data_IF_087379510066
#
_entry.id   IF_087379510066
#
_cell.length_a   1.000
_cell.length_b   1.000
_cell.length_c   1.000
_cell.angle_alpha   90.00
_cell.angle_beta   90.00
_cell.angle_gamma   90.00
#
_symmetry.space_group_name_H-M   'P 1'
#
loop_
_entity.id
_entity.type
_entity.pdbx_description
1 polymer ?
#
# COMPACT_ATOMS: atom_id res chain seq x y z
N UNK A 1 -8.35 -15.83 5.51
CA UNK A 1 -7.76 -14.70 5.58
C UNK A 1 -6.67 -13.64 4.79
N UNK A 2 -7.02 -12.50 4.50
CA UNK A 2 -5.42 -12.23 3.91
C UNK A 2 -4.94 -10.52 4.09
N UNK A 3 -3.94 -10.54 4.31
CA UNK A 3 -3.21 -9.47 5.06
C UNK A 3 -2.18 -8.96 3.78
N UNK A 4 -2.34 -7.68 3.75
CA UNK A 4 -1.99 -6.45 2.99
C UNK A 4 -0.72 -5.54 3.36
N UNK A 5 0.18 -5.96 3.27
CA UNK A 5 1.42 -4.66 3.50
C UNK A 5 1.62 -3.45 3.00
N UNK A 6 1.33 -2.23 2.89
CA UNK A 6 1.44 -1.28 2.81
C UNK A 6 2.32 -0.62 3.18
N UNK A 7 3.98 -0.83 2.71
CA UNK A 7 5.29 -0.56 2.75
C UNK A 7 6.14 -0.29 2.08
N UNK A 8 6.79 1.11 2.30
CA UNK A 8 8.41 1.20 1.25
C UNK A 8 9.43 1.68 2.36
N UNK A 9 10.84 1.65 2.81
CA UNK A 9 11.52 2.48 3.42
C UNK A 9 11.54 3.85 3.30
N UNK A 10 11.35 4.37 2.14
CA UNK A 10 11.51 5.46 1.89
C UNK A 10 10.07 6.77 2.23
N UNK A 11 10.32 7.89 2.65
CA UNK A 11 9.40 8.87 2.94
C UNK A 11 8.85 9.62 1.58
N UNK A 12 7.55 9.82 1.43
CA UNK A 12 7.22 10.99 0.24
C UNK A 12 6.99 9.73 -0.74
N UNK A 13 6.79 8.51 -0.83
CA UNK A 13 6.40 7.92 -2.10
C UNK A 13 5.01 7.71 -1.96
N UNK A 14 4.14 7.96 -1.43
CA UNK A 14 2.53 8.67 -1.46
C UNK A 14 1.99 7.36 -0.74
N UNK A 15 2.22 6.78 -0.08
CA UNK A 15 2.07 5.56 0.79
C UNK A 15 0.66 5.95 1.55
N UNK A 16 0.55 6.64 2.22
CA UNK A 16 -0.98 7.30 2.69
C UNK A 16 -1.82 7.98 1.71
N UNK A 17 -1.36 8.60 0.63
CA UNK A 17 -2.37 9.10 -0.35
C UNK A 17 -3.58 7.69 -1.23
N UNK A 18 -2.54 6.77 -1.73
CA UNK A 18 -2.59 5.78 -1.88
C UNK A 18 -3.15 4.72 -1.20
N UNK A 19 -2.56 4.60 0.16
CA UNK A 19 -3.24 3.83 1.35
C UNK A 19 -5.14 4.46 1.78
N UNK A 20 -5.19 5.50 1.56
CA UNK A 20 -6.40 5.95 1.09
C UNK A 20 -7.64 5.26 0.57
N UNK A 21 -6.90 5.50 -0.67
CA UNK A 21 -8.10 4.73 -2.14
C UNK A 21 -8.17 3.18 -2.29
N UNK A 22 -6.74 2.77 -1.89
CA UNK A 22 -6.79 1.01 -1.60
C UNK A 22 -8.11 0.85 -0.85
N UNK A 23 -8.04 1.40 0.80
CA UNK A 23 -8.14 1.10 1.71
C UNK A 23 -9.81 0.78 1.23
N UNK A 24 -10.16 2.17 0.80
CA UNK A 24 -12.29 2.29 -0.05
C UNK A 24 -12.40 1.74 -0.96
N UNK A 25 -11.73 1.00 -1.70
CA UNK A 25 -11.86 0.07 -2.67
C UNK A 25 -11.57 -1.08 -2.33
N UNK A 26 -10.96 -1.99 -1.55
CA UNK A 26 -10.36 -2.80 -0.87
C UNK A 26 -11.44 -3.56 -0.06
N UNK A 27 -11.97 -2.36 0.87
CA UNK A 27 -12.50 -2.45 1.84
C UNK A 27 -11.74 -3.57 3.36
N UNK A 28 -10.87 -3.52 3.74
CA UNK A 28 -10.93 -4.65 4.71
C UNK A 28 -11.72 -4.80 6.14
N UNK A 29 -11.37 -5.36 6.68
CA UNK A 29 -12.28 -5.69 7.86
C UNK A 29 -11.50 -4.92 9.25
N UNK A 30 -10.29 -4.69 8.74
CA UNK A 30 -9.19 -4.20 9.84
C UNK A 30 -8.27 -3.36 9.05
N UNK A 31 -8.03 -2.31 9.68
CA UNK A 31 -6.68 -1.45 9.16
C UNK A 31 -5.76 -1.45 10.96
N UNK A 32 -4.52 -1.46 10.05
CA UNK A 32 -3.31 -1.72 11.25
C UNK A 32 -2.35 -0.15 11.01
N UNK A 33 -2.54 0.82 11.34
CA UNK A 33 -1.61 2.20 11.23
C UNK A 33 -0.18 2.02 12.06
N UNK A 34 0.86 1.43 11.59
CA UNK A 34 2.17 1.36 12.37
C UNK A 34 3.05 2.86 12.02
N UNK A 35 2.31 3.67 11.39
CA UNK A 35 3.51 4.68 10.65
C UNK A 35 3.16 5.74 11.89
N UNK A 36 4.16 6.28 12.00
CA UNK A 36 4.65 6.96 13.49
C UNK A 36 3.96 8.23 13.64
N UNK A 37 3.46 8.84 12.56
CA UNK A 37 2.55 10.21 12.23
C UNK A 37 1.21 9.74 12.20
N UNK A 38 0.90 8.26 12.34
CA UNK A 38 -0.83 7.93 12.20
C UNK A 38 -1.74 8.60 11.45
N UNK A 39 -1.33 8.77 10.05
CA UNK A 39 -1.52 9.49 8.78
C UNK A 39 -2.45 9.17 8.69
N UNK A 40 -2.92 8.28 8.35
CA UNK A 40 -4.40 7.03 8.11
C UNK A 40 -5.69 7.54 8.96
N UNK A 41 -4.82 6.64 10.51
CA UNK A 41 -5.47 7.18 11.77
C UNK A 41 -5.82 8.91 11.68
N UNK A 42 -5.66 9.81 11.12
CA UNK A 42 -6.08 10.80 11.46
C UNK A 42 -6.89 11.37 10.10
N UNK A 43 -6.24 10.60 9.09
CA UNK A 43 -7.50 10.95 7.71
C UNK A 43 -8.72 10.28 8.39
N UNK A 44 -9.14 9.33 8.99
CA UNK A 44 -10.14 8.61 9.23
C UNK A 44 -11.05 9.04 10.24
N UNK A 45 -10.24 10.59 11.27
CA UNK A 45 -10.99 11.07 12.03
C UNK A 45 -12.09 12.10 11.03
N UNK A 46 -11.46 12.70 9.64
CA UNK A 46 -12.00 13.55 8.70
C UNK A 46 -13.49 12.90 8.29
N UNK A 47 -13.50 11.55 8.12
CA UNK A 47 -14.67 10.43 7.41
C UNK A 47 -16.07 10.93 8.49
N UNK A 48 -16.95 10.85 7.11
CA UNK A 48 -18.43 10.75 7.93
C UNK A 48 -18.54 9.20 9.05
N UNK A 49 -19.60 9.34 10.07
CA UNK A 49 -19.36 8.12 10.63
C UNK A 49 -19.53 6.78 10.32
N UNK A 50 -20.51 7.13 9.34
CA UNK A 50 -20.81 5.98 8.38
C UNK A 50 -19.94 5.55 7.42
N UNK A 51 -18.51 5.85 7.16
CA UNK A 51 -17.68 6.06 6.05
C UNK A 51 -16.63 5.68 6.92
N UNK A 52 -16.43 5.32 8.64
CA UNK A 52 -15.06 5.03 9.23
C UNK A 52 -14.95 4.02 8.75
N UNK A 53 -13.46 3.71 8.69
CA UNK A 53 -12.43 2.30 8.76
C UNK A 53 -12.22 1.74 10.40
N UNK A 54 -12.91 0.69 10.81
CA UNK A 54 -12.06 -0.23 11.56
C UNK A 54 -10.63 -0.07 11.79
N UNK A 55 -10.04 1.23 11.98
CA UNK A 55 -8.55 1.23 12.26
C UNK A 55 -8.02 1.23 13.74
N UNK A 56 -7.06 0.82 14.20
CA UNK A 56 -6.12 0.84 15.51
C UNK A 56 -4.62 0.78 15.43
N UNK A 57 -3.91 1.45 16.04
CA UNK A 57 -2.66 1.20 16.01
C UNK A 57 -1.74 0.43 16.67
N UNK A 58 -1.14 -0.02 16.32
CA UNK A 58 -0.04 -0.76 16.81
C UNK A 58 1.83 -0.71 16.63
N UNK A 59 2.23 -0.66 17.96
CA UNK A 59 3.57 -0.36 17.96
C UNK A 59 4.47 -1.42 18.37
N UNK A 60 4.28 -2.52 18.78
CA UNK A 60 5.20 -3.56 19.24
C UNK A 60 4.67 -4.88 18.24
N UNK A 61 5.66 -5.33 18.27
CA UNK A 61 5.19 -6.90 17.01
C UNK A 61 4.04 -7.95 18.12
N UNK A 62 4.76 -8.49 19.40
CA UNK A 62 3.63 -9.26 19.88
C UNK A 62 2.21 -8.74 20.21
N UNK A 63 1.71 -7.34 20.07
CA UNK A 63 0.49 -7.20 19.94
C UNK A 63 0.02 -7.17 18.48
N UNK A 64 1.26 -6.99 17.36
CA UNK A 64 0.39 -7.06 16.19
C UNK A 64 0.38 -8.79 15.86
N UNK A 65 1.58 -9.48 16.07
CA UNK A 65 0.94 -11.23 15.68
C UNK A 65 -0.17 -11.67 16.66
N UNK A 66 -0.51 -11.16 17.91
CA UNK A 66 -1.99 -11.20 18.65
C UNK A 66 -3.44 -11.17 17.61
N UNK A 67 -3.40 -9.40 17.10
CA UNK A 67 -4.53 -9.47 16.70
C UNK A 67 -4.08 -9.85 15.29
N UNK A 68 -2.99 -10.04 14.37
CA UNK A 68 -3.29 -11.00 13.28
C UNK A 68 -4.13 -12.47 13.55
N UNK A 69 -3.25 -13.38 14.40
CA UNK A 69 -4.19 -14.34 15.03
C UNK A 69 -5.80 -14.13 15.41
N UNK A 70 -6.36 -13.18 15.79
CA UNK A 70 -7.40 -13.19 16.24
C UNK A 70 -8.29 -12.86 14.64
N UNK A 71 -7.58 -12.31 13.83
CA UNK A 71 -8.13 -11.66 12.81
C UNK A 71 -8.16 -12.86 11.63
N UNK A 72 -7.57 -13.85 11.64
CA UNK A 72 -7.02 -15.35 11.16
C UNK A 72 -8.22 -16.19 11.34
N UNK A 73 -8.26 -16.79 13.01
CA UNK A 73 -9.53 -17.13 13.43
C UNK A 73 -11.25 -16.59 12.57
N UNK A 74 -10.62 -15.46 12.60
CA UNK A 74 -12.25 -14.64 12.09
C UNK A 74 -11.76 -14.40 10.74
N UNK A 75 -11.05 -15.15 9.24
CA UNK A 75 -11.75 -15.31 8.35
C UNK A 75 -10.94 -13.79 8.10
N UNK A 76 -10.70 -12.82 8.50
CA UNK A 76 -11.14 -11.37 8.33
C UNK A 76 -9.62 -11.14 7.11
N UNK A 77 -10.06 -10.53 6.28
CA UNK A 77 -9.05 -9.36 5.60
C UNK A 77 -8.32 -7.78 6.10
N UNK A 78 -7.59 -7.68 6.24
CA UNK A 78 -6.11 -7.25 7.00
C UNK A 78 -5.71 -6.18 5.95
N UNK A 79 -5.11 -4.82 6.43
CA UNK A 79 -4.30 -4.05 5.57
C UNK A 79 -3.52 -3.03 6.94
N UNK A 80 -1.92 -3.28 6.17
CA UNK A 80 -1.21 -2.61 7.46
C UNK A 80 -0.50 -1.63 6.98
N UNK A 81 -0.87 -0.35 7.05
CA UNK A 81 0.07 0.40 6.80
C UNK A 81 1.48 1.07 7.70
N UNK A 82 2.53 0.22 7.02
CA UNK A 82 3.96 -0.07 7.66
C UNK A 82 4.45 1.36 7.85
N UNK A 83 5.11 1.73 8.71
CA UNK A 83 5.98 3.54 9.03
C UNK A 83 6.68 2.88 7.76
N UNK A 84 7.25 4.55 7.76
CA UNK A 84 8.70 4.62 6.91
C UNK A 84 9.94 4.38 6.94
N UNK A 85 10.00 3.55 7.80
CA UNK A 85 11.59 3.30 8.53
C UNK A 85 11.53 1.61 8.61
N UNK A 86 12.96 1.03 8.43
CA UNK A 86 13.13 -0.36 8.49
C UNK A 86 13.06 -0.89 10.08
N UNK A 87 11.86 -0.73 10.82
CA UNK A 87 11.96 -0.91 12.13
C UNK A 87 11.60 -2.52 11.86
N UNK A 88 11.60 -2.76 13.32
CA UNK A 88 12.07 -4.78 13.60
C UNK A 88 10.68 -5.02 13.06
N UNK A 89 8.79 -4.31 13.43
CA UNK A 89 7.86 -4.50 13.71
C UNK A 89 7.50 -4.28 12.42
N UNK A 90 8.21 -3.45 11.70
CA UNK A 90 7.44 -3.93 10.33
C UNK A 90 8.13 -4.84 9.19
N UNK A 91 9.68 -5.14 9.57
CA UNK A 91 9.91 -6.71 9.23
C UNK A 91 8.99 -7.70 9.45
N UNK A 92 8.16 -7.75 10.73
CA UNK A 92 7.34 -8.56 11.12
C UNK A 92 6.53 -8.62 9.95
N UNK A 93 5.84 -7.32 10.11
CA UNK A 93 4.14 -7.18 9.14
C UNK A 93 4.83 -7.82 7.57
N UNK A 94 5.55 -7.52 7.02
CA UNK A 94 6.44 -7.87 5.69
C UNK A 94 6.15 -9.41 5.60
N UNK A 95 6.80 -9.68 7.00
CA UNK A 95 7.28 -11.14 7.10
C UNK A 95 5.70 -12.26 6.77
N UNK A 96 4.54 -11.65 7.54
CA UNK A 96 3.37 -12.54 7.63
C UNK A 96 2.58 -12.31 7.07
N UNK A 97 2.59 -10.66 6.21
CA UNK A 97 1.71 -10.20 4.35
C UNK A 97 1.55 -11.24 3.66
N UNK A 98 0.26 -11.51 3.03
CA UNK A 98 0.49 -12.41 1.71
C UNK A 98 0.55 -11.63 0.66
N UNK A 99 0.02 -10.71 0.41
CA UNK A 99 0.83 -9.44 -0.37
C UNK A 99 1.60 -7.89 0.10
N UNK A 100 2.82 -7.59 -0.43
CA UNK A 100 3.14 -6.25 -0.19
C UNK A 100 2.95 -5.58 -1.05
N UNK A 101 2.99 -4.47 -0.71
CA UNK A 101 2.74 -3.40 -1.64
C UNK A 101 4.12 -2.29 -1.50
N UNK A 102 4.39 -1.59 -2.31
CA UNK A 102 5.22 -0.39 -2.70
C UNK A 102 4.56 0.67 -3.35
N UNK A 103 4.59 1.08 -3.05
CA UNK A 103 4.18 3.03 -4.03
C UNK A 103 5.76 3.30 -4.59
N UNK A 104 5.99 3.21 -5.49
CA UNK A 104 7.24 4.29 -6.02
C UNK A 104 6.94 5.13 -7.64
N UNK A 105 7.21 6.18 -7.34
CA UNK A 105 7.58 6.46 -8.84
C UNK A 105 8.60 6.55 -9.53
N UNK A 106 8.46 7.00 -11.10
CA UNK A 106 9.65 6.66 -12.19
C UNK A 106 11.07 7.74 -11.74
N UNK A 107 11.22 8.19 -10.81
CA UNK A 107 12.62 8.86 -10.63
C UNK A 107 13.56 8.01 -10.11
N UNK A 108 14.74 8.25 -10.37
CA UNK A 108 16.26 7.84 -9.84
C UNK A 108 16.06 7.57 -8.20
N UNK A 109 16.06 8.85 -7.53
CA UNK A 109 15.77 8.58 -6.36
C UNK A 109 14.75 7.75 -5.79
N UNK A 110 13.54 7.20 -6.34
CA UNK A 110 13.08 6.28 -5.71
C UNK A 110 14.03 4.45 -6.34
N UNK A 111 14.20 4.74 -7.39
CA UNK A 111 15.35 3.74 -7.82
C UNK A 111 15.89 2.99 -6.57
N UNK A 112 17.03 4.18 -5.88
CA UNK A 112 17.76 3.70 -5.02
C UNK A 112 17.14 3.09 -3.68
N UNK A 113 16.03 3.54 -3.37
CA UNK A 113 15.17 3.53 -2.35
C UNK A 113 14.69 2.01 -2.38
N UNK A 114 14.19 1.42 -3.82
CA UNK A 114 13.71 -0.11 -4.17
C UNK A 114 14.82 -0.75 -4.06
N UNK A 115 16.30 -0.48 -4.35
CA UNK A 115 17.26 -1.33 -3.85
C UNK A 115 17.85 -1.40 -2.41
N UNK A 116 17.65 -0.48 -1.75
CA UNK A 116 17.44 -0.71 -0.63
C UNK A 116 16.59 -1.22 0.37
N UNK A 117 15.15 -1.51 -0.41
CA UNK A 117 13.89 -1.86 0.16
C UNK A 117 14.23 -4.04 -0.63
N UNK A 118 14.52 -4.33 -1.60
CA UNK A 118 14.97 -5.53 -2.03
C UNK A 118 16.04 -5.90 -1.16
N UNK A 119 17.02 -5.43 -0.68
CA UNK A 119 18.42 -6.12 0.20
C UNK A 119 16.92 -6.19 1.52
N UNK A 120 16.31 -5.75 1.89
CA UNK A 120 15.67 -5.64 3.17
C UNK A 120 15.05 -6.94 2.99
N UNK A 121 14.30 -7.33 1.99
CA UNK A 121 12.97 -8.44 1.57
C UNK A 121 14.42 -9.20 1.38
N UNK A 122 15.25 -9.50 0.61
CA UNK A 122 16.35 -10.38 0.83
C UNK A 122 16.65 -11.13 2.09
N UNK A 123 16.74 -10.20 3.09
CA UNK A 123 17.16 -10.34 4.52
C UNK A 123 16.14 -11.53 5.30
N UNK A 124 14.91 -10.95 5.04
CA UNK A 124 13.42 -11.21 5.77
C UNK A 124 13.52 -12.88 5.15
N UNK A 125 13.60 -12.64 3.84
CA UNK A 125 13.20 -13.94 3.29
C UNK A 125 14.03 -14.82 3.52
N UNK A 126 15.88 -14.95 4.01
CA UNK A 126 16.45 -16.20 4.60
C UNK A 126 16.53 -15.98 6.02
N UNK A 127 15.41 -14.83 6.67
CA UNK A 127 15.27 -14.92 8.28
C UNK A 127 14.08 -16.56 8.48
N UNK A 128 13.26 -16.09 7.44
CA UNK A 128 11.70 -17.05 7.66
C UNK A 128 11.97 -18.02 6.69
N UNK A 129 12.94 -18.10 5.85
CA UNK A 129 12.86 -19.70 4.75
C UNK A 129 12.41 -19.83 3.68
N UNK A 130 11.45 -18.74 3.75
CA UNK A 130 10.45 -18.48 2.27
C UNK A 130 10.90 -17.54 1.20
N UNK A 131 10.52 -17.78 0.21
CA UNK A 131 10.88 -16.49 -0.91
C UNK A 131 9.49 -15.29 -0.81
N UNK A 132 10.02 -13.85 -0.20
CA UNK A 132 9.57 -12.74 0.36
C UNK A 132 9.28 -11.70 -0.93
N UNK A 133 8.66 -11.16 -1.50
CA UNK A 133 8.17 -11.04 -2.83
C UNK A 133 7.25 -9.21 -2.31
N UNK A 134 7.65 -8.20 -2.81
CA UNK A 134 6.99 -6.80 -2.85
C UNK A 134 6.32 -6.90 -4.42
N UNK A 135 5.26 -6.17 -4.29
CA UNK A 135 4.44 -5.91 -5.52
C UNK A 135 4.77 -4.24 -5.33
N UNK A 136 5.43 -3.61 -6.92
CA UNK A 136 5.61 -2.07 -6.90
C UNK A 136 4.45 -1.42 -7.51
N UNK A 137 3.75 -0.46 -7.32
CA UNK A 137 2.91 0.14 -8.39
C UNK A 137 3.61 1.19 -8.07
N UNK A 138 3.41 2.06 -9.56
CA UNK A 138 3.40 2.89 -10.02
C UNK A 138 3.34 4.07 -9.65
N UNK A 139 3.00 5.24 -8.92
CA UNK A 139 2.40 5.96 -8.42
C UNK A 139 2.47 7.82 -8.84
N UNK A 140 1.66 8.72 -8.88
CA UNK A 140 2.61 10.27 -9.49
C UNK A 140 3.02 10.19 -10.97
N UNK A 141 3.00 9.15 -11.76
CA UNK A 141 3.15 9.20 -13.22
C UNK A 141 2.75 10.39 -13.86
N UNK A 142 3.06 10.95 -15.11
CA UNK A 142 2.24 11.01 -15.88
C UNK A 142 1.35 10.13 -16.53
N UNK A 143 -0.10 10.72 -16.33
CA UNK A 143 -1.00 9.91 -17.03
C UNK A 143 -1.32 9.70 -18.19
N UNK A 144 -0.31 9.82 -19.39
CA UNK A 144 -0.68 10.03 -20.62
C UNK A 144 0.93 8.92 -20.84
N UNK A 145 1.90 8.45 -19.76
CA UNK A 145 2.63 7.67 -20.29
C UNK A 145 2.60 6.21 -19.80
N UNK A 146 2.90 5.54 -20.45
CA UNK A 146 2.29 3.76 -20.54
C UNK A 146 3.19 3.38 -20.38
N UNK A 147 4.43 3.36 -20.81
CA UNK A 147 5.97 2.40 -20.52
C UNK A 147 6.81 3.04 -19.55
N UNK A 148 7.68 2.70 -18.83
CA UNK A 148 8.72 3.57 -17.76
C UNK A 148 10.11 2.20 -17.89
N UNK A 149 10.91 2.11 -18.76
CA UNK A 149 11.70 1.50 -19.32
C UNK A 149 13.08 1.65 -18.17
N UNK A 150 13.17 2.77 -17.73
CA UNK A 150 14.29 2.64 -16.73
C UNK A 150 14.13 1.97 -15.29
N UNK A 151 12.29 1.87 -15.14
CA UNK A 151 11.94 1.45 -13.64
C UNK A 151 11.43 -0.22 -14.06
N UNK A 152 11.17 -0.50 -15.18
CA UNK A 152 11.25 -2.11 -15.83
C UNK A 152 12.43 -2.31 -15.88
N UNK A 153 13.45 -1.65 -16.38
CA UNK A 153 15.01 -2.63 -16.23
C UNK A 153 15.41 -2.66 -15.18
N UNK A 154 14.85 -1.52 -14.24
CA UNK A 154 15.63 -1.59 -12.75
C UNK A 154 14.85 -2.78 -12.09
N UNK A 155 13.77 -2.99 -12.27
CA UNK A 155 12.86 -4.18 -11.38
C UNK A 155 13.05 -5.44 -12.33
N UNK A 156 13.32 -5.66 -13.31
CA UNK A 156 13.87 -6.87 -14.21
C UNK A 156 15.22 -7.48 -13.54
N UNK A 157 16.29 -6.61 -12.30
CA UNK A 157 17.58 -6.82 -12.00
C UNK A 157 16.90 -7.20 -10.73
N UNK A 158 15.69 -7.56 -10.10
CA UNK A 158 16.06 -7.66 -8.85
C UNK A 158 15.07 -9.16 -8.51
N UNK A 159 15.17 -9.70 -7.49
CA UNK A 159 14.49 -11.05 -6.91
C UNK A 159 12.95 -10.78 -6.20
N UNK A 160 12.82 -9.58 -5.34
CA UNK A 160 12.33 -9.61 -4.62
C UNK A 160 11.08 -8.67 -4.97
N UNK A 161 11.39 -8.18 -6.02
CA UNK A 161 10.37 -7.08 -6.35
C UNK A 161 9.79 -7.01 -7.81
N UNK A 162 8.27 -6.94 -7.99
CA UNK A 162 7.79 -7.10 -9.19
C UNK A 162 6.62 -5.89 -9.44
N UNK A 163 7.00 -5.27 -10.84
CA UNK A 163 6.18 -4.41 -10.75
C UNK A 163 4.90 -4.79 -10.92
N UNK A 164 4.09 -4.30 -10.88
CA UNK A 164 2.28 -4.28 -11.06
C UNK A 164 2.09 -3.80 -12.30
N UNK A 165 1.05 -3.57 -13.31
CA UNK A 165 0.51 -3.52 -14.45
C UNK A 165 -0.75 -2.33 -14.35
N UNK A 166 -0.94 -2.12 -13.13
CA UNK A 166 -2.17 -1.12 -12.54
C UNK A 166 -1.17 0.05 -11.63
N UNK A 167 -1.65 1.39 -11.90
CA UNK A 167 -1.01 2.61 -11.32
C UNK A 167 -1.83 3.47 -11.36
N UNK A 168 -1.26 4.73 -9.94
CA UNK A 168 -2.02 5.63 -9.81
C UNK A 168 -1.77 6.50 -10.02
N UNK A 169 -1.51 7.34 -11.63
CA UNK A 169 -1.19 8.21 -12.25
C UNK A 169 -1.52 9.63 -11.67
N UNK A 170 -0.55 11.03 -11.82
CA UNK A 170 -0.39 11.86 -11.68
C UNK A 170 -1.76 12.51 -11.55
N UNK A 171 -2.74 13.29 -11.01
CA UNK A 171 -4.18 13.69 -11.80
C UNK A 171 -4.58 14.80 -11.09
N UNK A 172 -4.66 16.03 -11.18
CA UNK A 172 -4.93 17.37 -11.43
C UNK A 172 -6.62 17.53 -11.24
N UNK A 173 -7.25 18.55 -10.92
CA UNK A 173 -8.92 18.82 -11.06
C UNK A 173 -9.57 18.41 -9.95
N UNK A 174 -10.98 18.21 -9.98
CA UNK A 174 -11.77 17.53 -9.57
C UNK A 174 -11.81 16.16 -8.59
N UNK A 175 -11.26 15.02 -9.46
CA UNK A 175 -10.67 13.55 -9.57
C UNK A 175 -9.25 13.33 -9.27
N UNK A 176 -8.38 14.64 -8.95
CA UNK A 176 -7.43 14.27 -8.18
C UNK A 176 -7.25 13.61 -7.23
N UNK A 177 -6.34 12.67 -6.85
CA UNK A 177 -6.30 11.84 -5.63
C UNK A 177 -6.06 12.67 -4.45
N UNK A 178 -4.87 13.83 -4.40
CA UNK A 178 -5.38 14.37 -3.28
C UNK A 178 -6.69 15.26 -2.80
N UNK A 179 -7.69 15.66 -3.60
CA UNK A 179 -8.81 16.18 -3.40
C UNK A 179 -9.69 15.64 -2.58
N UNK A 180 -9.97 13.97 -2.94
CA UNK A 180 -11.01 13.92 -2.32
C UNK A 180 -10.30 13.70 -0.27
N UNK A 181 -8.89 13.37 -0.27
CA UNK A 181 -8.47 13.44 0.85
C UNK A 181 -9.25 14.56 1.84
N UNK A 182 -8.88 15.51 1.48
CA UNK A 182 -9.60 16.60 2.18
C UNK A 182 -10.84 16.26 3.10
N UNK A 183 -12.26 15.27 2.57
CA UNK A 183 -13.00 14.78 3.32
C UNK A 183 -12.45 13.26 3.80
N UNK A 184 -11.62 13.28 3.96
CA UNK A 184 -10.86 11.73 4.52
C UNK A 184 -11.36 10.70 3.53
N UNK A 185 -11.86 10.87 2.04
CA UNK A 185 -12.37 9.97 1.17
C UNK A 185 -11.43 9.56 -0.04
N UNK A 186 -11.08 8.32 -0.07
CA UNK A 186 -11.23 7.54 -1.61
C UNK A 186 -11.56 7.93 -2.51
N UNK A 187 -10.85 8.46 -3.67
CA UNK A 187 -11.67 8.83 -5.31
C UNK A 187 -12.83 7.82 -5.09
N UNK A 188 -12.85 6.52 -4.89
CA UNK A 188 -14.21 5.54 -5.62
C UNK A 188 -15.39 5.96 -4.57
N UNK A 189 -14.96 7.15 -3.58
CA UNK A 189 -16.16 6.91 -2.46
C UNK A 189 -16.93 8.31 -2.86
N UNK A 190 -15.80 9.40 -3.78
CA UNK A 190 -16.73 10.70 -3.71
C UNK A 190 -17.64 10.75 -5.00
N UNK A 191 -18.56 11.51 -4.96
CA UNK A 191 -19.66 11.38 -6.99
C UNK A 191 -18.93 11.34 -7.51
N UNK A 192 -19.37 10.52 -8.90
CA UNK A 192 -19.17 10.46 -10.01
C UNK A 192 -17.58 9.60 -9.52
N UNK A 193 -16.58 9.48 -9.22
CA UNK A 193 -15.57 9.22 -8.36
C UNK A 193 -14.89 8.01 -9.44
N UNK A 194 -15.92 6.82 -9.03
CA UNK A 194 -15.68 5.66 -9.42
C UNK A 194 -16.03 5.51 -11.35
N UNK A 195 -16.23 6.22 -11.88
CA UNK A 195 -16.50 6.24 -13.04
C UNK A 195 -15.26 7.03 -13.93
N UNK A 196 -14.53 7.97 -13.36
CA UNK A 196 -13.54 8.52 -13.15
C UNK A 196 -12.25 7.75 -13.74
N UNK A 197 -11.49 8.63 -14.78
CA UNK A 197 -10.14 8.06 -15.06
C UNK A 197 -9.25 7.50 -13.82
N UNK A 198 -9.24 8.26 -12.84
CA UNK A 198 -8.47 7.92 -11.55
C UNK A 198 -9.40 7.22 -10.63
N UNK A 199 -10.31 6.73 -10.54
CA UNK A 199 -11.31 5.90 -10.01
C UNK A 199 -10.97 4.38 -11.02
N UNK A 200 -11.00 4.30 -11.94
CA UNK A 200 -10.62 2.85 -12.95
C UNK A 200 -9.42 2.52 -12.12
N UNK A 201 -8.24 3.47 -11.97
CA UNK A 201 -6.85 3.27 -11.97
C UNK A 201 -6.86 2.68 -10.54
N UNK A 202 -7.79 2.89 -9.63
CA UNK A 202 -7.81 2.64 -8.01
C UNK A 202 -8.69 1.03 -8.46
N UNK A 203 -9.76 0.84 -9.17
CA UNK A 203 -10.65 -0.05 -9.12
C UNK A 203 -9.52 -1.30 -10.10
N UNK A 204 -8.28 -1.12 -10.57
CA UNK A 204 -8.05 -1.92 -11.57
C UNK A 204 -6.65 -2.46 -10.66
N UNK A 205 -6.05 -1.75 -9.86
CA UNK A 205 -4.90 -1.85 -8.97
C UNK A 205 -5.74 -2.44 -7.93
N UNK A 206 -6.86 -2.40 -7.11
CA UNK A 206 -7.13 -3.55 -6.21
C UNK A 206 -7.74 -4.41 -6.59
N UNK A 207 -8.38 -4.80 -8.22
CA UNK A 207 -8.19 -6.02 -8.80
C UNK A 207 -7.20 -6.71 -9.01
N UNK A 208 -6.56 -6.28 -9.23
CA UNK A 208 -4.94 -6.73 -9.08
C UNK A 208 -4.46 -7.06 -8.05
N UNK A 209 -4.51 -6.38 -6.77
CA UNK A 209 -4.19 -7.08 -5.52
C UNK A 209 -4.92 -8.36 -5.02
N UNK A 210 -6.26 -8.14 -5.28
CA UNK A 210 -6.87 -9.60 -4.68
C UNK A 210 -6.59 -10.21 -5.97
N UNK A 211 -6.47 -10.78 -6.86
CA UNK A 211 -5.82 -12.00 -7.89
C UNK A 211 -4.28 -11.99 -7.14
N UNK A 212 -3.67 -11.45 -6.35
CA UNK A 212 -2.26 -11.98 -5.59
C UNK A 212 -2.36 -12.96 -4.68
N UNK A 213 -3.86 -12.60 -3.46
CA UNK A 213 -3.76 -12.89 -2.75
C UNK A 213 -4.49 -14.15 -2.74
N UNK A 214 -4.96 -14.67 -4.07
CA UNK A 214 -5.62 -15.93 -4.44
C UNK A 214 -7.37 -15.87 -4.27
#
# INVERSE_FOLDING_TARGET
MAVYALTIPKGGAGKTTSGVHIIDELKPDLVIDMDVLKSLSIINQLRPDDKKWNIITVSNKEELLDILKKADSEGKTVLIDCGGFDADINRVAVAVADVILAPANDDTTEQIGLFSFEKMLGEISKRVGREITAHVFLCKTPYNQKHFPDMEDTLSKTKHLRLMQNRLSYRTGPYGFTKSLKKGLGITEIRHGRASAAGKEVIGLVKELRELAG
#
